data_IF_695029864372
#
_entry.id   IF_695029864372
#
_cell.length_a   1.000
_cell.length_b   1.000
_cell.length_c   1.000
_cell.angle_alpha   90.00
_cell.angle_beta   90.00
_cell.angle_gamma   90.00
#
_symmetry.space_group_name_H-M   'P 1'
#
loop_
_entity.id
_entity.type
_entity.pdbx_description
1 polymer ?
#
# COMPACT_ATOMS: atom_id res chain seq x y z
N UNK A 1 -31.04 25.53 -20.80
CA UNK A 1 -31.26 24.67 -19.15
C UNK A 1 -31.67 23.78 -19.87
N UNK A 2 -30.75 21.94 -19.56
CA UNK A 2 -31.41 20.70 -19.72
C UNK A 2 -32.55 20.30 -18.62
N UNK A 3 -33.99 20.09 -19.33
CA UNK A 3 -34.52 19.48 -17.97
C UNK A 3 -33.71 18.11 -17.34
N UNK A 4 -33.93 18.12 -16.39
CA UNK A 4 -33.30 17.04 -15.21
C UNK A 4 -33.91 15.72 -15.61
N UNK A 5 -33.17 14.76 -16.40
CA UNK A 5 -34.06 13.51 -16.63
C UNK A 5 -35.38 13.22 -15.25
N UNK A 6 -36.22 12.89 -15.51
CA UNK A 6 -36.86 12.49 -14.11
C UNK A 6 -36.57 11.40 -13.78
N UNK A 7 -36.75 11.40 -12.28
CA UNK A 7 -36.73 9.65 -11.20
C UNK A 7 -37.52 8.20 -11.73
N UNK A 8 -36.21 7.45 -11.71
CA UNK A 8 -36.93 5.96 -12.17
C UNK A 8 -37.88 5.54 -11.96
N UNK A 9 -39.03 4.98 -12.03
CA UNK A 9 -39.96 4.64 -12.16
C UNK A 9 -39.69 3.14 -11.31
N UNK A 10 -40.75 2.55 -10.47
CA UNK A 10 -40.63 1.09 -9.74
C UNK A 10 -40.78 0.19 -10.39
N UNK A 11 -41.10 0.35 -11.75
CA UNK A 11 -40.56 -0.93 -12.95
C UNK A 11 -39.15 -1.14 -13.34
N UNK A 12 -38.68 0.20 -13.21
CA UNK A 12 -37.00 0.20 -13.85
C UNK A 12 -36.06 -0.30 -12.32
N UNK A 13 -36.72 0.18 -11.22
CA UNK A 13 -35.86 0.24 -10.42
C UNK A 13 -35.10 -1.50 -9.91
N UNK A 14 -35.80 -2.17 -9.96
CA UNK A 14 -35.21 -3.98 -9.75
C UNK A 14 -34.52 -4.25 -11.13
N UNK A 15 -35.04 -4.21 -12.07
CA UNK A 15 -33.86 -4.41 -13.20
C UNK A 15 -32.25 -3.66 -13.08
N UNK A 16 -32.37 -2.56 -12.59
CA UNK A 16 -31.32 -1.94 -12.73
C UNK A 16 -30.77 -2.07 -11.61
N UNK A 17 -30.92 -2.32 -10.38
CA UNK A 17 -30.43 -2.85 -9.20
C UNK A 17 -29.79 -4.26 -9.22
N UNK A 18 -30.01 -5.17 -9.96
CA UNK A 18 -29.80 -6.45 -10.57
C UNK A 18 -28.50 -5.91 -11.40
N UNK A 19 -28.28 -5.38 -12.41
CA UNK A 19 -26.97 -4.70 -13.31
C UNK A 19 -26.06 -3.98 -12.40
N UNK A 20 -26.23 -3.34 -11.55
CA UNK A 20 -25.90 -2.30 -10.76
C UNK A 20 -24.93 -3.45 -9.72
N UNK A 21 -25.55 -4.61 -8.99
CA UNK A 21 -25.30 -5.49 -8.34
C UNK A 21 -24.40 -6.28 -9.09
N UNK A 22 -24.67 -6.62 -10.15
CA UNK A 22 -23.59 -8.27 -10.78
C UNK A 22 -22.56 -7.26 -11.33
N UNK A 23 -22.62 -6.12 -12.03
CA UNK A 23 -21.52 -4.98 -12.26
C UNK A 23 -20.70 -4.84 -10.94
N UNK A 24 -20.80 -4.36 -10.06
CA UNK A 24 -20.16 -4.13 -8.67
C UNK A 24 -19.38 -4.93 -7.94
N UNK A 25 -20.18 -6.69 -8.47
CA UNK A 25 -19.70 -7.30 -7.70
C UNK A 25 -18.19 -8.45 -9.09
N UNK A 26 -18.71 -8.16 -9.66
CA UNK A 26 -17.34 -7.83 -11.05
C UNK A 26 -15.90 -6.73 -10.68
N UNK A 27 -16.49 -5.83 -10.46
CA UNK A 27 -15.50 -4.94 -10.25
C UNK A 27 -15.16 -4.84 -9.24
N UNK A 28 -15.78 -5.33 -7.94
CA UNK A 28 -14.87 -5.28 -6.72
C UNK A 28 -14.45 -6.76 -5.91
N UNK A 29 -15.01 -7.90 -5.99
CA UNK A 29 -15.43 -9.37 -5.32
C UNK A 29 -15.27 -9.62 -4.26
N UNK A 30 -15.82 -8.29 -3.39
CA UNK A 30 -15.86 -7.95 -2.20
C UNK A 30 -16.97 -7.75 -1.61
N UNK A 31 -18.08 -8.97 -0.51
CA UNK A 31 -19.31 -8.29 -0.28
C UNK A 31 -19.42 -7.26 0.81
N UNK A 32 -18.31 -6.28 1.80
CA UNK A 32 -18.39 -5.34 2.48
C UNK A 32 -17.44 -4.00 1.76
N UNK A 33 -18.13 -3.74 0.40
CA UNK A 33 -17.87 -2.58 0.14
C UNK A 33 -19.17 -1.74 0.13
N UNK A 34 -18.29 -0.86 1.23
CA UNK A 34 -19.60 0.18 1.44
C UNK A 34 -20.01 0.57 0.40
N UNK A 35 -21.46 0.64 0.32
CA UNK A 35 -22.60 0.79 -0.54
C UNK A 35 -21.97 1.28 -2.01
N UNK A 36 -21.74 -0.54 -2.39
CA UNK A 36 -21.29 -0.47 -3.66
C UNK A 36 -21.94 -0.07 -5.23
N UNK A 37 -23.18 0.62 -5.08
CA UNK A 37 -23.47 0.60 -6.28
C UNK A 37 -23.06 2.28 -6.49
N UNK A 38 -23.03 3.29 -5.38
CA UNK A 38 -22.55 4.31 -5.24
C UNK A 38 -20.76 4.43 -5.76
N UNK A 39 -20.22 3.52 -5.07
CA UNK A 39 -19.05 2.82 -5.39
C UNK A 39 -18.54 2.72 -6.83
N UNK A 40 -19.31 1.51 -7.28
CA UNK A 40 -19.21 1.20 -8.63
C UNK A 40 -19.35 2.73 -9.71
N UNK A 41 -20.22 3.39 -9.95
CA UNK A 41 -20.84 4.40 -10.02
C UNK A 41 -19.47 5.57 -10.13
N UNK A 42 -18.87 5.87 -9.17
CA UNK A 42 -17.97 6.63 -8.80
C UNK A 42 -16.83 6.43 -9.35
N UNK A 43 -16.48 5.41 -9.56
CA UNK A 43 -15.13 4.78 -10.15
C UNK A 43 -14.99 4.79 -11.47
N UNK A 44 -16.18 4.36 -11.87
CA UNK A 44 -16.84 4.47 -13.72
C UNK A 44 -16.68 6.05 -14.37
N UNK A 45 -16.98 6.97 -13.08
CA UNK A 45 -17.19 8.13 -13.99
C UNK A 45 -15.64 8.91 -13.54
N UNK A 46 -14.66 8.38 -12.80
CA UNK A 46 -13.27 8.86 -12.82
C UNK A 46 -12.66 8.16 -13.92
N UNK A 47 -11.98 9.03 -14.57
CA UNK A 47 -11.46 8.82 -15.94
C UNK A 47 -10.05 8.08 -15.72
N UNK A 48 -9.39 7.89 -14.75
CA UNK A 48 -8.24 7.30 -14.47
C UNK A 48 -7.99 5.99 -13.69
N UNK A 49 -10.03 6.00 -13.63
CA UNK A 49 -10.17 4.41 -12.90
C UNK A 49 -9.89 3.23 -13.46
N UNK A 50 -9.10 2.23 -12.63
CA UNK A 50 -9.17 0.66 -13.06
C UNK A 50 -9.95 0.11 -13.58
N UNK A 51 -11.31 0.26 -12.77
CA UNK A 51 -12.35 0.11 -12.83
C UNK A 51 -13.14 0.36 -14.36
N UNK A 52 -12.73 1.65 -14.46
CA UNK A 52 -13.55 1.98 -16.33
C UNK A 52 -12.56 1.38 -16.46
N UNK A 53 -11.45 1.03 -16.80
CA UNK A 53 -10.37 0.74 -17.99
C UNK A 53 -11.18 -0.98 -17.96
N UNK A 54 -11.16 -1.61 -17.14
CA UNK A 54 -11.54 -3.36 -16.88
C UNK A 54 -13.19 -3.03 -17.64
N UNK A 55 -14.05 -1.92 -17.32
CA UNK A 55 -15.10 -1.39 -17.79
C UNK A 55 -15.13 -1.85 -19.45
N UNK A 56 -14.20 -0.84 -19.76
CA UNK A 56 -14.36 -0.12 -21.07
C UNK A 56 -13.77 -1.20 -22.23
N UNK A 57 -13.16 -2.52 -21.50
CA UNK A 57 -12.18 -3.56 -22.16
C UNK A 57 -12.77 -4.59 -22.38
N UNK A 58 -14.16 -4.69 -21.70
CA UNK A 58 -14.87 -5.69 -21.44
C UNK A 58 -14.47 -7.05 -20.18
N UNK A 59 -13.32 -6.29 -19.27
CA UNK A 59 -13.19 -7.00 -18.44
C UNK A 59 -13.92 -7.38 -17.32
N UNK A 60 -14.78 -6.60 -16.61
CA UNK A 60 -16.06 -6.72 -15.99
C UNK A 60 -17.27 -7.90 -16.75
N UNK A 61 -17.20 -9.24 -16.56
CA UNK A 61 -18.25 -9.53 -17.10
C UNK A 61 -19.33 -9.67 -16.82
N UNK A 62 -19.73 -8.97 -15.35
CA UNK A 62 -20.86 -8.70 -14.44
C UNK A 62 -21.35 -7.52 -14.82
N UNK A 63 -21.37 -6.56 -15.77
CA UNK A 63 -21.95 -5.44 -16.31
C UNK A 63 -22.26 -4.91 -17.76
N UNK A 64 -22.31 -6.61 -18.30
CA UNK A 64 -23.06 -6.67 -19.71
C UNK A 64 -24.31 -6.22 -19.59
N UNK A 65 -25.55 -6.70 -18.08
CA UNK A 65 -26.74 -5.88 -18.44
C UNK A 65 -26.59 -4.33 -18.17
N UNK A 66 -26.02 -3.97 -17.19
CA UNK A 66 -25.34 -2.18 -17.51
C UNK A 66 -25.38 -1.82 -18.62
N UNK A 67 -24.45 -2.55 -19.38
CA UNK A 67 -24.37 -1.82 -21.18
C UNK A 67 -26.10 -2.08 -22.15
N UNK A 68 -26.78 -2.93 -21.79
CA UNK A 68 -27.55 -3.40 -22.37
C UNK A 68 -28.79 -2.34 -22.12
N UNK A 69 -28.83 -2.12 -20.63
CA UNK A 69 -29.91 -1.01 -20.59
C UNK A 69 -29.38 0.29 -20.72
N UNK A 70 -28.50 0.63 -20.95
CA UNK A 70 -27.92 1.70 -21.74
C UNK A 70 -28.48 1.92 -22.78
N UNK A 71 -28.93 1.20 -23.71
CA UNK A 71 -29.36 1.44 -25.29
C UNK A 71 -31.12 1.32 -25.49
N UNK A 72 -31.39 0.81 -24.27
CA UNK A 72 -33.12 1.17 -23.99
C UNK A 72 -33.64 3.11 -23.09
N UNK A 73 -34.55 2.93 -23.50
CA UNK A 73 -35.06 4.89 -23.42
C UNK A 73 -36.07 4.29 -22.23
N UNK A 74 -36.18 3.35 -21.84
CA UNK A 74 -36.89 3.35 -20.40
C UNK A 74 -36.15 3.33 -19.20
N UNK A 75 -35.01 3.50 -19.46
CA UNK A 75 -33.68 3.59 -18.68
C UNK A 75 -33.45 5.50 -18.11
N UNK A 76 -34.18 6.02 -19.42
CA UNK A 76 -33.26 7.38 -19.76
C UNK A 76 -34.21 8.30 -18.05
N UNK A 77 -33.76 7.49 -17.02
CA UNK A 77 -33.95 8.82 -15.74
C UNK A 77 -32.97 8.65 -14.82
N UNK A 78 -33.32 9.08 -13.63
CA UNK A 78 -32.69 9.53 -12.63
C UNK A 78 -32.54 8.37 -11.51
N UNK A 79 -31.52 7.45 -11.20
CA UNK A 79 -31.68 6.97 -10.05
C UNK A 79 -30.43 7.40 -9.13
N UNK A 80 -31.48 7.82 -8.07
CA UNK A 80 -30.41 8.39 -7.17
C UNK A 80 -29.89 7.18 -6.01
N UNK A 81 -28.65 7.28 -6.11
CA UNK A 81 -27.61 6.23 -5.32
C UNK A 81 -27.77 6.86 -3.61
N UNK A 82 -26.64 7.96 -3.67
CA UNK A 82 -26.12 8.16 -2.42
C UNK A 82 -25.49 9.80 -2.18
N UNK A 83 -26.23 10.47 -0.98
CA UNK A 83 -26.05 11.99 -1.11
C UNK A 83 -26.89 12.16 -2.67
N UNK A 84 -26.17 13.54 -3.15
CA UNK A 84 -26.02 14.26 -4.35
C UNK A 84 -26.15 13.45 -5.93
N UNK A 85 -25.63 11.86 -5.47
CA UNK A 85 -24.64 11.27 -6.54
C UNK A 85 -26.36 10.12 -7.15
N UNK A 86 -26.46 10.22 -8.43
CA UNK A 86 -27.29 9.88 -9.37
C UNK A 86 -26.75 9.07 -10.40
N UNK A 87 -27.56 8.21 -10.98
CA UNK A 87 -27.00 7.71 -12.44
C UNK A 87 -27.92 7.51 -13.13
N UNK A 88 -27.89 8.23 -14.67
CA UNK A 88 -28.92 7.85 -15.35
C UNK A 88 -28.32 6.48 -16.54
N UNK A 89 -28.64 5.50 -16.45
CA UNK A 89 -27.38 4.77 -17.35
C UNK A 89 -27.80 5.32 -19.02
N UNK A 90 -28.74 5.51 -19.34
CA UNK A 90 -28.91 5.52 -20.92
C UNK A 90 -28.09 6.54 -21.46
N UNK A 91 -27.83 7.61 -20.29
CA UNK A 91 -27.34 8.91 -20.83
C UNK A 91 -25.65 8.76 -20.39
N UNK A 92 -25.42 8.42 -19.00
CA UNK A 92 -24.28 8.05 -18.62
C UNK A 92 -23.47 7.27 -19.13
N UNK A 93 -24.07 6.10 -19.53
CA UNK A 93 -22.81 4.97 -19.75
C UNK A 93 -21.97 4.84 -21.17
N UNK A 94 -22.82 4.98 -22.01
CA UNK A 94 -21.99 5.82 -23.83
C UNK A 94 -21.36 7.00 -23.26
N UNK A 95 -21.08 7.36 -22.65
CA UNK A 95 -19.87 8.65 -22.44
C UNK A 95 -18.96 8.02 -21.59
N UNK A 96 -19.39 7.06 -20.47
CA UNK A 96 -17.79 6.57 -19.87
C UNK A 96 -16.65 6.41 -20.38
N UNK A 97 -16.50 5.45 -21.71
CA UNK A 97 -15.41 4.94 -22.22
C UNK A 97 -14.46 6.42 -23.00
N UNK A 98 -15.68 7.26 -24.00
CA UNK A 98 -15.16 8.64 -24.71
C UNK A 98 -14.34 9.25 -23.21
N UNK A 99 -14.47 9.51 -22.27
CA UNK A 99 -14.13 10.22 -20.49
C UNK A 99 -12.85 9.68 -20.07
N UNK A 100 -12.38 8.35 -20.63
CA UNK A 100 -11.49 7.75 -19.94
C UNK A 100 -9.81 8.33 -20.05
N UNK A 101 -9.30 8.65 -19.35
CA UNK A 101 -7.57 8.86 -19.73
C UNK A 101 -6.68 8.32 -20.52
N UNK A 102 -5.70 8.55 -20.95
CA UNK A 102 -4.68 7.76 -21.47
C UNK A 102 -4.10 6.64 -20.50
N UNK A 103 -3.88 7.27 -19.91
CA UNK A 103 -2.52 6.45 -18.24
C UNK A 103 -2.81 7.07 -17.06
N UNK A 104 -2.19 6.69 -16.04
CA UNK A 104 -2.07 6.88 -14.61
C UNK A 104 -0.97 5.98 -14.37
N UNK A 105 0.16 6.96 -13.80
CA UNK A 105 0.56 6.52 -12.89
C UNK A 105 1.01 6.15 -11.63
N UNK A 106 1.36 4.97 -11.07
CA UNK A 106 1.10 3.91 -10.12
C UNK A 106 2.46 3.78 -9.55
N UNK A 107 2.51 3.55 -8.25
CA UNK A 107 3.23 2.58 -7.55
C UNK A 107 2.35 1.06 -7.03
N UNK A 108 2.98 0.33 -7.02
CA UNK A 108 2.71 -1.33 -6.39
C UNK A 108 3.19 -1.53 -4.97
N UNK A 109 2.64 -2.20 -3.99
CA UNK A 109 3.54 -2.18 -2.72
C UNK A 109 2.62 -3.39 -3.07
N UNK A 110 3.74 -4.18 -1.88
CA UNK A 110 3.38 -5.57 -1.33
C UNK A 110 2.94 -5.66 -0.02
N UNK A 111 2.64 -6.92 0.21
CA UNK A 111 1.53 -6.97 2.01
C UNK A 111 3.06 -6.36 2.82
N UNK A 112 3.68 -6.77 2.38
CA UNK A 112 4.92 -6.24 3.77
C UNK A 112 5.41 -4.95 3.33
N UNK A 113 5.12 -3.62 2.52
CA UNK A 113 5.27 -2.76 2.57
C UNK A 113 6.29 -2.15 1.33
N UNK A 114 6.59 -3.66 1.06
CA UNK A 114 8.23 -3.62 -0.32
C UNK A 114 7.36 -2.88 -1.61
N UNK A 115 8.19 -2.30 -1.63
CA UNK A 115 8.02 -1.64 -3.15
C UNK A 115 8.26 -2.34 -4.21
N UNK A 116 7.52 -2.71 -5.49
CA UNK A 116 7.33 -3.40 -6.77
C UNK A 116 8.66 -2.37 -7.70
N UNK A 117 9.64 -2.93 -7.72
CA UNK A 117 10.59 -2.32 -8.66
C UNK A 117 11.06 -2.90 -9.92
N UNK A 118 12.21 -2.28 -10.48
CA UNK A 118 13.17 -3.29 -11.79
C UNK A 118 14.51 -3.47 -11.27
N UNK A 119 14.95 -4.67 -11.66
CA UNK A 119 16.58 -5.09 -11.63
C UNK A 119 16.47 -5.80 -12.98
N UNK A 120 16.85 -4.83 -14.02
CA UNK A 120 17.60 -5.64 -15.54
C UNK A 120 16.47 -5.91 -15.81
N UNK A 121 15.56 -6.95 -16.18
CA UNK A 121 14.24 -7.11 -16.95
C UNK A 121 13.50 -7.80 -15.89
N UNK A 122 13.66 -7.93 -14.80
CA UNK A 122 12.78 -8.79 -13.75
C UNK A 122 12.41 -7.26 -12.88
N UNK A 123 10.80 -8.07 -12.35
CA UNK A 123 10.59 -7.37 -11.00
C UNK A 123 10.55 -7.94 -9.94
N UNK A 124 10.95 -7.00 -9.26
CA UNK A 124 11.42 -7.26 -7.37
C UNK A 124 11.03 -6.03 -6.53
N UNK A 125 10.63 -7.09 -5.49
CA UNK A 125 9.85 -6.28 -4.37
C UNK A 125 11.19 -5.97 -3.65
N UNK A 126 11.12 -4.57 -3.22
CA UNK A 126 12.51 -4.33 -2.46
C UNK A 126 12.10 -3.07 -1.37
N UNK A 127 12.90 -3.18 -0.34
CA UNK A 127 12.92 -2.45 0.70
C UNK A 127 12.09 -0.78 0.44
N UNK A 128 11.37 -0.51 0.98
CA UNK A 128 10.97 1.15 0.64
C UNK A 128 11.62 2.22 1.33
N UNK A 129 13.03 2.43 0.41
CA UNK A 129 13.93 3.81 0.94
C UNK A 129 13.04 5.06 0.86
N UNK A 130 13.20 5.90 1.34
CA UNK A 130 12.44 7.32 1.10
C UNK A 130 13.14 8.26 -0.14
N UNK A 131 14.34 7.66 -0.95
CA UNK A 131 15.28 8.44 -1.81
C UNK A 131 14.59 7.51 -2.91
N UNK A 132 13.64 6.70 -2.67
CA UNK A 132 13.39 5.40 -3.96
C UNK A 132 12.32 5.40 -3.86
N UNK A 133 11.99 6.09 -5.23
CA UNK A 133 10.46 6.54 -6.16
C UNK A 133 9.49 5.51 -7.07
N UNK A 134 10.52 4.67 -7.74
CA UNK A 134 9.78 4.06 -8.72
C UNK A 134 8.61 3.79 -8.97
N UNK A 135 8.06 4.01 -10.20
CA UNK A 135 6.61 4.17 -10.15
C UNK A 135 6.54 3.27 -11.91
N UNK A 136 5.32 3.41 -12.22
CA UNK A 136 4.68 2.95 -13.50
C UNK A 136 3.69 3.33 -14.05
N UNK A 137 3.51 3.13 -15.78
CA UNK A 137 2.63 4.08 -15.81
C UNK A 137 1.51 2.91 -16.75
N UNK A 138 0.37 2.97 -15.95
CA UNK A 138 -0.36 2.12 -16.38
C UNK A 138 -1.41 2.68 -17.44
N UNK A 139 -1.76 2.19 -18.41
CA UNK A 139 -2.09 2.91 -20.17
C UNK A 139 -3.47 1.73 -19.88
N UNK A 140 -4.76 2.47 -19.97
CA UNK A 140 -6.27 2.49 -19.68
C UNK A 140 -6.63 2.32 -20.70
N UNK A 141 -5.83 1.76 -21.92
CA UNK A 141 -7.00 1.10 -22.98
C UNK A 141 -6.10 -0.10 -23.10
N UNK A 142 -4.62 -0.29 -23.21
CA UNK A 142 -4.31 -1.31 -23.57
C UNK A 142 -3.69 -1.77 -22.44
N UNK A 143 -4.27 -1.85 -21.01
CA UNK A 143 -4.32 -2.68 -20.00
C UNK A 143 -2.62 -2.95 -19.65
N UNK A 144 -2.01 -2.04 -20.43
CA UNK A 144 -0.29 -2.29 -20.01
C UNK A 144 0.07 -1.61 -18.61
N UNK A 145 0.98 -2.46 -18.34
CA UNK A 145 2.20 -1.67 -17.15
C UNK A 145 3.17 -1.74 -17.54
N UNK A 146 3.46 -0.15 -17.86
CA UNK A 146 4.78 0.48 -18.68
C UNK A 146 6.07 1.18 -16.85
N UNK A 147 7.23 0.43 -17.83
CA UNK A 147 7.98 0.52 -16.71
C UNK A 147 8.79 2.02 -17.50
N UNK A 148 8.47 2.84 -16.15
CA UNK A 148 9.55 4.66 -16.54
C UNK A 148 10.92 4.20 -16.40
N UNK A 149 11.16 2.88 -15.91
CA UNK A 149 13.23 3.00 -15.28
C UNK A 149 14.12 2.46 -16.37
N UNK A 150 13.53 1.87 -17.19
CA UNK A 150 13.80 1.60 -18.55
C UNK A 150 14.17 2.34 -19.33
N UNK A 151 15.58 2.47 -19.91
CA UNK A 151 15.28 3.41 -21.85
C UNK A 151 14.45 2.79 -22.70
N UNK A 152 13.58 3.29 -22.92
CA UNK A 152 12.57 2.72 -23.96
C UNK A 152 11.06 2.46 -23.57
N UNK A 153 9.93 2.10 -24.40
CA UNK A 153 8.61 1.84 -23.65
C UNK A 153 8.76 0.06 -23.48
N UNK A 154 8.53 -0.08 -22.04
CA UNK A 154 8.62 -1.77 -22.00
C UNK A 154 7.83 -1.77 -20.97
N UNK A 155 7.09 -3.17 -21.15
CA UNK A 155 5.76 -3.47 -20.61
C UNK A 155 5.87 -5.34 -19.76
N UNK A 156 5.19 -5.06 -18.26
CA UNK A 156 5.28 -6.22 -17.87
C UNK A 156 4.97 -7.15 -18.34
N UNK A 157 5.35 -7.90 -19.30
CA UNK A 157 5.40 -9.60 -19.97
C UNK A 157 5.11 -10.68 -19.03
N UNK A 158 4.03 -11.53 -18.91
CA UNK A 158 3.94 -12.83 -18.69
C UNK A 158 3.70 -14.16 -19.77
N UNK A 159 4.88 -14.57 -20.36
CA UNK A 159 5.12 -16.14 -20.99
C UNK A 159 4.96 -17.03 -20.85
N UNK A 160 3.84 -17.89 -21.28
CA UNK A 160 3.52 -18.90 -20.87
C UNK A 160 4.49 -19.81 -21.41
N UNK A 161 5.10 -20.78 -20.97
CA UNK A 161 6.51 -21.66 -20.69
C UNK A 161 5.55 -23.03 -22.26
N UNK A 162 6.71 -23.15 -22.85
CA UNK A 162 6.20 -23.93 -24.06
C UNK A 162 7.54 -25.41 -23.63
N UNK A 163 6.81 -26.68 -23.52
CA UNK A 163 5.60 -26.96 -23.76
C UNK A 163 5.10 -27.45 -22.83
N UNK A 164 3.50 -27.61 -22.22
CA UNK A 164 3.11 -27.53 -21.00
C UNK A 164 3.14 -29.25 -20.40
N UNK A 165 3.84 -29.60 -20.34
CA UNK A 165 3.90 -31.43 -20.07
C UNK A 165 3.41 -31.35 -18.30
N UNK A 166 3.69 -30.40 -17.59
CA UNK A 166 3.29 -30.73 -16.54
C UNK A 166 2.10 -29.20 -15.73
N UNK A 167 1.24 -30.21 -15.27
CA UNK A 167 0.16 -29.51 -14.13
C UNK A 167 0.62 -28.09 -13.57
N UNK A 168 1.74 -27.80 -13.54
CA UNK A 168 2.13 -26.60 -12.96
C UNK A 168 2.45 -25.63 -13.95
N UNK A 169 1.71 -24.83 -14.33
CA UNK A 169 1.68 -23.05 -14.99
C UNK A 169 3.50 -22.47 -14.74
N UNK A 170 3.91 -22.99 -15.67
CA UNK A 170 5.37 -22.16 -15.69
C UNK A 170 5.16 -21.29 -16.99
N UNK A 171 5.09 -19.74 -15.89
CA UNK A 171 4.98 -18.61 -16.38
C UNK A 171 6.44 -17.88 -16.34
N UNK A 172 6.82 -17.12 -17.35
CA UNK A 172 8.64 -16.33 -17.11
C UNK A 172 7.55 -14.68 -17.24
N UNK A 173 8.17 -14.07 -16.26
CA UNK A 173 7.65 -12.49 -15.72
C UNK A 173 8.66 -12.09 -16.55
N UNK A 174 8.53 -11.14 -17.31
CA UNK A 174 9.60 -10.30 -17.99
C UNK A 174 9.59 -8.91 -18.04
N UNK A 175 9.99 -7.54 -18.34
CA UNK A 175 9.95 -6.24 -19.03
C UNK A 175 10.39 -6.99 -20.13
N UNK A 176 9.38 -6.27 -21.01
CA UNK A 176 9.49 -6.55 -22.80
C UNK A 176 9.24 -5.18 -23.41
N UNK A 177 9.76 -4.82 -24.85
CA UNK A 177 9.08 -3.90 -25.53
C UNK A 177 7.99 -4.34 -25.77
N UNK A 178 6.83 -3.01 -25.21
CA UNK A 178 5.69 -3.39 -25.70
C UNK A 178 5.06 -3.13 -27.20
N UNK A 179 3.88 -3.82 -26.77
CA UNK A 179 3.71 -4.28 -28.39
C UNK A 179 1.59 -4.46 -28.20
N UNK A 180 1.62 -3.53 -28.54
CA UNK A 180 -0.70 -3.35 -28.43
C UNK A 180 -1.31 -4.67 -28.58
N UNK A 181 -0.72 -5.38 -29.61
CA UNK A 181 -1.33 -6.73 -29.95
C UNK A 181 -1.23 -7.93 -28.94
N UNK A 182 0.05 -7.61 -28.26
CA UNK A 182 0.96 -8.69 -27.78
C UNK A 182 -0.37 -8.80 -26.22
N UNK A 183 -1.13 -9.75 -26.09
CA UNK A 183 -2.01 -10.22 -25.27
C UNK A 183 -1.47 -10.69 -24.35
N UNK A 184 -0.32 -11.03 -23.62
CA UNK A 184 0.66 -11.03 -23.18
C UNK A 184 1.02 -10.35 -21.97
N UNK A 185 0.91 -9.10 -22.40
CA UNK A 185 1.46 -7.70 -21.52
C UNK A 185 0.54 -6.94 -21.00
N UNK A 186 -1.23 -7.58 -21.18
CA UNK A 186 -2.45 -6.86 -20.77
C UNK A 186 -2.71 -7.45 -19.47
N UNK A 187 -3.00 -6.35 -18.29
CA UNK A 187 -2.96 -6.87 -16.50
C UNK A 187 -4.38 -6.23 -16.32
N UNK A 188 -4.83 -6.62 -15.31
CA UNK A 188 -5.83 -5.84 -14.32
C UNK A 188 -5.44 -5.77 -13.46
N UNK A 189 -5.39 -4.37 -12.73
CA UNK A 189 -4.89 -3.31 -11.74
C UNK A 189 -6.10 -3.14 -11.00
N UNK A 190 -6.20 -4.17 -9.67
CA UNK A 190 -7.87 -4.68 -8.86
C UNK A 190 -7.30 -4.15 -7.32
N UNK A 191 -7.63 -2.68 -7.30
CA UNK A 191 -7.32 -2.48 -6.01
C UNK A 191 -8.30 -2.88 -4.97
N UNK A 192 -9.08 -2.96 -5.06
CA UNK A 192 -10.49 -3.56 -3.99
C UNK A 192 -9.77 -4.58 -3.58
N UNK A 193 -8.95 -5.52 -4.30
CA UNK A 193 -8.90 -6.99 -4.20
C UNK A 193 -7.75 -7.29 -3.80
N UNK A 194 -7.10 -6.00 -3.77
CA UNK A 194 -5.17 -5.89 -3.64
C UNK A 194 -4.80 -6.74 -4.22
N UNK A 195 -5.06 -6.98 -5.91
CA UNK A 195 -4.52 -8.07 -6.57
C UNK A 195 -4.12 -6.87 -8.40
N UNK A 196 -3.24 -7.82 -8.77
CA UNK A 196 -2.96 -7.71 -9.77
C UNK A 196 -2.85 -8.94 -11.00
N UNK A 197 -4.00 -9.44 -11.62
CA UNK A 197 -4.30 -10.48 -12.16
C UNK A 197 -3.74 -10.21 -13.60
N UNK A 198 -3.45 -11.53 -14.43
CA UNK A 198 -3.16 -11.17 -15.84
C UNK A 198 -4.79 -11.26 -16.72
N UNK A 199 -4.97 -10.47 -17.95
CA UNK A 199 -6.26 -10.04 -18.94
C UNK A 199 -6.62 -11.55 -19.26
N UNK A 200 -5.50 -11.69 -20.05
CA UNK A 200 -6.04 -12.70 -20.91
C UNK A 200 -5.28 -14.25 -20.58
N UNK A 201 -4.71 -14.60 -19.39
CA UNK A 201 -4.08 -15.94 -19.01
C UNK A 201 -4.73 -16.11 -17.97
N UNK A 202 -5.48 -17.42 -17.97
CA UNK A 202 -6.98 -17.60 -17.00
C UNK A 202 -6.30 -18.46 -15.55
N UNK A 203 -6.66 -17.72 -14.74
CA UNK A 203 -6.12 -17.89 -13.28
C UNK A 203 -4.47 -17.05 -12.89
N UNK A 204 -4.10 -16.46 -13.50
CA UNK A 204 -2.95 -15.81 -13.43
C UNK A 204 -3.08 -14.57 -12.83
N UNK A 205 -1.82 -14.74 -11.82
CA UNK A 205 -1.87 -13.52 -10.66
C UNK A 205 -0.35 -13.29 -10.29
N UNK A 206 0.08 -11.82 -10.27
CA UNK A 206 1.28 -11.56 -10.01
C UNK A 206 1.26 -12.06 -8.58
N UNK A 207 2.63 -12.65 -7.95
CA UNK A 207 3.04 -12.83 -6.45
C UNK A 207 4.43 -12.84 -6.12
N UNK A 208 4.35 -11.69 -5.14
CA UNK A 208 5.42 -11.73 -4.15
C UNK A 208 5.38 -12.65 -2.99
N UNK A 209 6.45 -13.98 -2.76
CA UNK A 209 6.64 -14.42 -1.41
C UNK A 209 6.82 -13.78 -0.36
N UNK A 210 6.35 -13.06 0.53
CA UNK A 210 7.17 -12.36 1.57
C UNK A 210 8.45 -12.55 2.21
N UNK A 211 8.49 -13.80 2.35
CA UNK A 211 9.86 -14.63 2.81
C UNK A 211 10.93 -15.53 1.90
N UNK A 212 10.69 -14.88 0.49
CA UNK A 212 11.66 -15.60 -0.37
C UNK A 212 12.73 -14.18 -0.37
N UNK A 213 13.93 -14.85 -0.13
CA UNK A 213 15.40 -14.30 0.06
C UNK A 213 15.16 -13.66 -1.61
N UNK A 214 15.04 -13.99 -2.79
CA UNK A 214 15.48 -13.43 -3.73
C UNK A 214 14.80 -12.49 -3.98
N UNK A 215 14.03 -12.07 -3.41
CA UNK A 215 12.58 -11.00 -3.72
C UNK A 215 11.90 -10.59 -5.25
N UNK A 216 11.89 -11.90 -5.46
CA UNK A 216 10.97 -12.21 -7.23
C UNK A 216 9.82 -11.91 -7.08
N UNK A 217 9.36 -11.08 -7.86
CA UNK A 217 7.91 -11.26 -8.18
C UNK A 217 8.03 -12.11 -9.33
N UNK A 218 6.55 -13.14 -9.24
CA UNK A 218 6.80 -14.25 -10.74
C UNK A 218 5.30 -14.17 -10.54
N UNK A 219 4.89 -15.32 -11.53
CA UNK A 219 3.28 -15.15 -11.63
C UNK A 219 2.66 -16.55 -11.51
N UNK A 220 1.46 -16.84 -10.60
CA UNK A 220 1.32 -17.85 -10.14
C UNK A 220 -0.24 -18.12 -10.21
N UNK A 221 -0.72 -19.59 -10.23
CA UNK A 221 -2.16 -19.35 -10.31
C UNK A 221 -3.04 -18.14 -8.99
N UNK A 222 -3.62 -17.61 -9.38
CA UNK A 222 -4.61 -17.09 -8.69
C UNK A 222 -5.34 -17.61 -7.29
N UNK A 223 -5.01 -17.42 -5.98
CA UNK A 223 -6.12 -18.02 -5.02
C UNK A 223 -7.18 -17.17 -4.33
N UNK A 224 -7.73 -17.93 -3.70
CA UNK A 224 -9.35 -17.23 -3.41
C UNK A 224 -9.11 -16.70 -2.25
N UNK A 225 -8.00 -17.08 -1.61
CA UNK A 225 -7.98 -16.63 -0.05
C UNK A 225 -7.23 -15.54 0.25
N UNK A 226 -7.20 -14.71 -0.43
CA UNK A 226 -6.28 -13.03 -0.47
C UNK A 226 -4.97 -13.44 -0.30
N UNK A 227 -3.87 -14.57 -0.15
CA UNK A 227 -2.89 -15.21 0.32
C UNK A 227 -1.94 -13.76 0.63
N UNK A 228 -1.30 -13.94 1.38
CA UNK A 228 -0.02 -12.87 1.98
C UNK A 228 1.20 -12.40 0.27
N UNK A 229 0.96 -13.46 -0.25
CA UNK A 229 1.98 -13.62 -1.19
C UNK A 229 1.08 -12.54 -2.76
N UNK A 230 -0.39 -12.90 -2.75
CA UNK A 230 -0.60 -12.21 -4.42
C UNK A 230 -1.10 -10.87 -3.81
N UNK A 231 -1.00 -10.34 -2.74
CA UNK A 231 -1.23 -8.90 -2.54
C UNK A 231 -0.39 -7.42 -2.95
N UNK A 232 -0.76 -6.96 -3.48
CA UNK A 232 -0.61 -5.85 -4.11
C UNK A 232 -1.61 -4.78 -4.28
N UNK A 233 -1.26 -3.55 -3.69
CA UNK A 233 -1.92 -2.51 -4.04
C UNK A 233 -1.15 -1.54 -4.08
N UNK A 234 -2.50 -0.54 -4.95
CA UNK A 234 -1.50 1.34 -5.04
C UNK A 234 -1.58 2.25 -4.28
N UNK A 235 -1.90 1.66 -3.22
CA UNK A 235 -2.06 2.75 -1.71
C UNK A 235 -0.75 2.60 -1.31
N UNK A 236 -0.73 4.28 -1.59
CA UNK A 236 1.16 4.41 -0.39
C UNK A 236 1.06 3.86 0.81
N UNK A 237 1.35 2.79 1.66
CA UNK A 237 1.85 2.22 3.05
C UNK A 237 1.34 4.02 3.66
N UNK A 238 0.68 4.20 4.71
CA UNK A 238 0.31 5.19 5.58
C UNK A 238 1.23 5.28 6.49
N UNK A 239 2.16 5.80 6.62
CA UNK A 239 3.61 5.66 7.36
C UNK A 239 4.23 7.58 8.44
N UNK A 240 3.12 7.78 8.45
CA UNK A 240 2.82 9.22 9.14
C UNK A 240 3.25 9.03 10.14
N UNK A 241 3.98 9.80 10.67
CA UNK A 241 5.15 9.67 11.99
C UNK A 241 6.03 8.58 12.39
N UNK A 242 6.14 7.57 11.42
CA UNK A 242 6.86 6.73 11.46
C UNK A 242 8.29 6.36 11.11
N UNK A 243 9.57 6.76 11.95
CA UNK A 243 10.50 6.12 10.53
C UNK A 243 10.84 5.12 9.97
N UNK A 244 11.61 5.25 9.47
CA UNK A 244 12.23 3.95 8.01
C UNK A 244 12.06 2.74 9.03
N UNK A 245 11.51 1.46 8.08
CA UNK A 245 11.20 0.24 8.46
C UNK A 245 12.69 -0.25 8.31
N UNK A 246 12.59 -1.32 9.07
CA UNK A 246 13.85 -2.18 8.57
C UNK A 246 13.12 -3.19 8.05
N UNK A 247 13.58 -4.04 6.80
CA UNK A 247 12.60 -4.77 6.13
C UNK A 247 13.59 -6.35 6.55
N UNK A 248 13.39 -7.46 6.46
CA UNK A 248 13.81 -8.81 6.77
C UNK A 248 14.39 -8.86 8.14
N UNK A 249 14.23 -8.39 9.02
CA UNK A 249 14.57 -8.41 10.02
C UNK A 249 13.40 -8.38 11.02
N UNK A 250 13.94 -9.11 12.59
CA UNK A 250 12.99 -9.38 13.66
C UNK A 250 14.64 -8.84 15.08
N UNK A 251 12.94 -8.70 15.62
CA UNK A 251 13.58 -7.70 17.01
C UNK A 251 13.11 -8.84 18.68
N UNK A 252 13.76 -9.93 18.65
CA UNK A 252 13.20 -10.79 19.55
C UNK A 252 12.94 -10.26 20.99
N UNK A 253 11.87 -10.84 21.59
CA UNK A 253 11.83 -10.83 22.76
C UNK A 253 11.07 -9.68 23.16
N UNK A 254 10.90 -8.83 24.37
CA UNK A 254 10.07 -7.50 25.02
C UNK A 254 8.62 -7.37 24.11
N UNK A 255 8.19 -8.35 24.01
CA UNK A 255 6.76 -8.32 23.78
C UNK A 255 5.50 -8.16 24.64
N UNK A 256 4.88 -6.97 23.80
CA UNK A 256 4.01 -6.66 25.13
C UNK A 256 2.43 -7.19 24.27
N UNK A 257 2.45 -7.18 23.47
CA UNK A 257 0.47 -7.71 22.88
C UNK A 257 1.22 -8.26 21.03
N UNK A 258 0.69 -9.10 20.55
CA UNK A 258 -0.08 -9.03 19.19
C UNK A 258 -1.27 -9.05 18.61
N UNK A 259 -1.27 -7.95 17.42
CA UNK A 259 -2.74 -7.66 16.86
C UNK A 259 -2.35 -8.33 15.55
N UNK A 260 -3.80 -8.78 14.52
CA UNK A 260 -4.32 -8.61 13.57
C UNK A 260 -3.95 -7.50 12.84
N UNK A 261 -2.96 -6.95 12.12
CA UNK A 261 -2.78 -5.94 11.32
C UNK A 261 -2.44 -5.52 10.07
N UNK A 262 -3.09 -6.07 8.59
CA UNK A 262 -2.65 -5.75 7.73
C UNK A 262 -1.64 -5.81 6.98
N UNK A 263 -1.16 -4.36 7.40
CA UNK A 263 0.49 -4.07 7.15
C UNK A 263 1.17 -3.59 7.99
N UNK A 264 2.70 -3.40 7.58
CA UNK A 264 3.54 -2.80 8.58
C UNK A 264 3.20 -1.48 8.97
N UNK A 265 2.83 -0.25 8.24
CA UNK A 265 2.83 0.53 8.46
C UNK A 265 1.43 1.15 9.23
N UNK A 266 0.63 0.29 9.03
CA UNK A 266 -0.49 -0.03 10.38
C UNK A 266 -0.21 -0.26 11.89
N UNK A 267 0.98 -1.23 11.80
CA UNK A 267 1.59 -1.75 12.72
C UNK A 267 2.31 -0.70 13.64
N UNK A 268 3.44 0.11 12.82
CA UNK A 268 4.00 0.95 13.24
C UNK A 268 3.04 2.00 14.01
N UNK A 269 1.82 2.80 13.29
CA UNK A 269 1.09 3.73 13.71
C UNK A 269 0.79 3.19 15.10
N UNK A 270 0.02 2.06 15.44
CA UNK A 270 -0.53 1.21 16.19
C UNK A 270 0.40 1.52 17.73
N UNK A 271 1.78 0.63 17.01
CA UNK A 271 3.07 0.86 18.17
C UNK A 271 2.75 2.20 18.92
N UNK A 272 3.06 3.57 17.49
CA UNK A 272 3.54 5.12 18.07
C UNK A 272 2.13 5.38 19.17
N UNK A 273 0.93 4.52 18.56
CA UNK A 273 -0.21 5.54 19.72
C UNK A 273 -0.23 4.37 21.33
N UNK A 274 0.21 3.40 20.61
CA UNK A 274 0.55 2.41 22.54
C UNK A 274 1.28 2.97 23.34
N UNK A 275 1.24 3.41 24.47
CA UNK A 275 1.63 4.21 25.37
C UNK A 275 3.58 3.59 25.43
N UNK A 276 3.02 2.07 25.98
CA UNK A 276 4.32 1.49 26.59
C UNK A 276 5.41 0.78 25.23
N UNK A 277 4.48 1.02 24.00
CA UNK A 277 5.29 0.13 22.91
C UNK A 277 6.46 0.97 22.67
N UNK A 278 7.69 0.56 22.24
CA UNK A 278 9.16 1.50 21.49
C UNK A 278 9.17 1.00 20.44
N UNK A 279 8.94 0.15 19.76
CA UNK A 279 9.03 -1.10 18.64
C UNK A 279 7.83 -1.54 18.30
N UNK A 280 7.93 -2.10 16.97
CA UNK A 280 7.39 -3.40 16.38
C UNK A 280 7.66 -4.28 15.79
N UNK A 281 7.50 -5.58 15.86
CA UNK A 281 7.63 -6.92 14.38
C UNK A 281 6.51 -7.04 14.10
N UNK A 282 6.31 -6.72 12.62
CA UNK A 282 5.19 -7.08 11.64
C UNK A 282 5.57 -8.36 11.01
N UNK A 283 4.42 -9.26 10.92
CA UNK A 283 5.47 -10.69 10.31
C UNK A 283 3.99 -11.12 10.09
N UNK A 284 3.07 -11.43 8.35
CA UNK A 284 2.29 -11.95 7.91
C UNK A 284 0.54 -11.56 8.22
N UNK A 285 0.64 -10.23 8.51
CA UNK A 285 -0.35 -9.92 8.83
C UNK A 285 -0.46 -10.03 10.50
N UNK A 286 0.51 -10.18 11.10
CA UNK A 286 0.44 -10.27 12.81
C UNK A 286 1.49 -8.80 12.87
N UNK A 287 1.23 -8.08 14.12
CA UNK A 287 1.79 -6.77 14.42
C UNK A 287 2.28 -7.63 15.78
N UNK A 288 3.32 -7.56 16.19
CA UNK A 288 3.85 -7.80 17.54
C UNK A 288 4.36 -6.47 18.34
N UNK A 289 3.81 -6.35 19.03
CA UNK A 289 4.64 -4.82 20.13
C UNK A 289 5.40 -4.80 21.23
N UNK A 290 6.23 -4.36 21.20
CA UNK A 290 7.65 -4.40 22.15
C UNK A 290 7.82 -3.28 23.07
N UNK A 291 8.10 -3.68 23.89
CA UNK A 291 8.32 -2.36 25.04
C UNK A 291 9.91 -2.01 24.71
N UNK A 292 10.57 -2.81 23.88
CA UNK A 292 12.19 -2.16 24.06
C UNK A 292 12.77 -2.88 22.43
N UNK A 293 13.70 -2.16 22.26
CA UNK A 293 14.46 -2.91 20.70
C UNK A 293 15.95 -2.71 21.07
N UNK A 294 16.57 -3.67 20.83
CA UNK A 294 18.39 -3.07 21.63
C UNK A 294 18.82 -2.55 20.28
N UNK A 295 19.33 -1.65 19.78
CA UNK A 295 19.39 -0.96 18.92
C UNK A 295 20.88 -1.69 17.97
N UNK A 296 21.14 -2.90 18.50
CA UNK A 296 22.50 -3.24 17.59
C UNK A 296 22.69 -4.67 17.93
N UNK A 297 22.32 -5.36 18.71
CA UNK A 297 22.75 -7.10 19.57
C UNK A 297 21.45 -7.64 19.69
N UNK A 298 20.72 -7.23 18.89
CA UNK A 298 19.37 -8.32 19.44
C UNK A 298 18.27 -8.32 17.86
N UNK A 299 18.59 -7.54 16.86
CA UNK A 299 17.94 -7.53 15.31
C UNK A 299 18.70 -9.01 14.76
N UNK A 300 17.80 -10.01 14.28
CA UNK A 300 17.88 -10.77 13.66
C UNK A 300 17.83 -10.90 12.25
N UNK A 301 18.20 -11.41 11.18
CA UNK A 301 17.99 -11.80 10.06
C UNK A 301 16.62 -12.62 9.56
N UNK A 302 15.33 -11.60 9.51
CA UNK A 302 14.33 -13.24 9.21
C UNK A 302 13.30 -12.44 8.08
N UNK A 303 13.63 -12.89 6.95
CA UNK A 303 12.52 -12.49 5.81
C UNK A 303 11.56 -12.61 6.01
N UNK A 304 10.69 -11.32 5.45
CA UNK A 304 9.27 -11.27 5.51
C UNK A 304 8.76 -10.97 7.08
N UNK A 305 9.65 -10.43 8.00
CA UNK A 305 9.65 -9.80 8.81
C UNK A 305 9.85 -8.49 8.75
N UNK A 306 9.09 -7.65 8.84
CA UNK A 306 9.21 -5.92 8.62
C UNK A 306 9.13 -5.19 10.22
N UNK A 307 10.45 -4.60 10.99
CA UNK A 307 9.78 -4.02 12.21
C UNK A 307 10.82 -2.89 12.16
N UNK A 308 10.22 -2.11 13.11
CA UNK A 308 10.31 -0.89 13.01
C UNK A 308 11.03 -0.19 15.00
N UNK A 309 11.76 0.40 15.08
CA UNK A 309 11.36 1.80 16.20
C UNK A 309 10.13 2.64 16.11
N UNK A 310 10.25 3.20 17.13
CA UNK A 310 8.43 4.33 17.08
C UNK A 310 9.23 5.35 18.04
N UNK A 311 9.62 6.56 17.41
CA UNK A 311 10.04 7.61 18.44
C UNK A 311 8.77 8.19 19.05
N UNK A 312 8.89 8.55 20.47
CA UNK A 312 8.07 8.78 21.24
C UNK A 312 9.39 10.16 22.15
N UNK A 313 9.96 11.26 21.42
CA UNK A 313 10.72 12.14 22.04
C UNK A 313 10.32 13.39 21.31
N UNK A 314 9.82 14.52 22.02
CA UNK A 314 9.27 16.13 21.98
C UNK A 314 10.34 16.11 20.66
N UNK A 315 10.30 16.80 19.90
CA UNK A 315 11.23 17.51 18.77
C UNK A 315 12.41 18.28 19.57
N UNK A 316 13.59 18.18 18.95
CA UNK A 316 14.61 18.88 19.80
C UNK A 316 14.99 20.38 19.85
N UNK A 317 15.02 20.16 21.06
CA UNK A 317 15.57 22.10 21.45
C UNK A 317 16.99 22.19 21.31
N UNK A 318 17.35 22.77 19.93
CA UNK A 318 19.01 23.20 19.48
C UNK A 318 19.54 24.46 20.68
N UNK A 319 20.68 24.50 20.76
CA UNK A 319 21.47 25.04 22.23
C UNK A 319 20.96 25.21 23.22
N UNK A 320 20.02 23.74 23.73
CA UNK A 320 19.81 24.41 25.16
C UNK A 320 20.36 23.27 26.15
N UNK A 321 20.39 22.99 26.98
CA UNK A 321 20.92 21.62 27.96
C UNK A 321 19.96 22.02 28.87
N UNK A 322 19.28 20.44 29.46
CA UNK A 322 18.27 20.24 30.57
C UNK A 322 19.93 20.39 31.72
N UNK A 323 19.07 21.10 32.49
CA UNK A 323 20.70 20.49 33.52
C UNK A 323 19.96 19.96 34.64
N UNK A 324 21.33 19.06 34.97
CA UNK A 324 21.36 18.15 35.86
C UNK A 324 20.31 17.00 35.59
N UNK A 325 19.74 16.17 36.81
CA UNK A 325 18.82 15.08 36.50
C UNK A 325 19.31 14.10 35.91
N UNK A 326 20.65 13.96 35.53
CA UNK A 326 21.24 12.65 35.19
C UNK A 326 20.90 11.28 36.03
N UNK A 327 20.51 10.34 34.69
CA UNK A 327 20.49 8.88 35.57
C UNK A 327 21.01 7.98 34.58
N UNK A 328 22.11 8.33 33.72
CA UNK A 328 23.30 8.01 33.85
C UNK A 328 23.46 8.45 31.83
N UNK A 329 24.54 7.87 31.27
CA UNK A 329 25.32 8.61 29.70
C UNK A 329 25.79 7.33 28.76
N UNK A 330 25.40 7.36 27.88
CA UNK A 330 25.83 6.70 26.74
C UNK A 330 26.53 7.09 25.93
N UNK A 331 27.35 6.31 25.02
CA UNK A 331 28.01 6.76 23.41
C UNK A 331 27.29 6.97 22.55
N UNK A 332 27.04 8.01 21.90
CA UNK A 332 26.22 7.82 20.45
C UNK A 332 26.21 8.71 19.44
N UNK A 333 26.27 8.62 18.38
CA UNK A 333 27.06 9.07 17.49
C UNK A 333 26.43 10.09 17.39
N UNK A 334 24.95 10.37 16.95
CA UNK A 334 23.86 10.89 16.59
C UNK A 334 23.09 10.77 17.54
N UNK A 335 22.33 12.10 17.81
CA UNK A 335 21.15 12.69 18.93
C UNK A 335 20.54 11.85 18.16
N UNK A 336 19.33 11.24 17.50
CA UNK A 336 18.62 10.63 17.04
C UNK A 336 18.28 9.03 17.83
N UNK A 337 19.67 8.38 18.05
CA UNK A 337 19.77 7.41 19.11
C UNK A 337 19.61 7.40 20.74
N UNK A 338 19.70 8.98 20.90
CA UNK A 338 19.64 9.23 22.35
C UNK A 338 17.85 8.95 22.97
N UNK A 339 17.24 9.46 22.17
CA UNK A 339 15.63 9.27 22.74
C UNK A 339 15.48 7.68 22.28
N UNK A 340 15.60 6.80 21.69
CA UNK A 340 15.61 5.38 21.78
C UNK A 340 16.09 4.66 22.80
N UNK A 341 17.76 5.30 23.07
CA UNK A 341 17.89 4.77 24.44
C UNK A 341 17.14 5.37 26.40
N UNK A 342 16.73 6.43 25.63
CA UNK A 342 16.03 7.31 26.78
C UNK A 342 15.11 6.43 27.22
N UNK A 343 13.96 6.20 26.08
CA UNK A 343 12.79 5.70 25.82
C UNK A 343 12.71 3.96 26.63
N UNK A 344 13.88 3.15 26.32
CA UNK A 344 14.34 1.72 26.75
C UNK A 344 14.54 2.13 27.85
N UNK A 345 14.95 3.10 28.73
CA UNK A 345 15.32 4.02 30.62
C UNK A 345 14.43 3.45 30.73
N UNK A 346 14.32 2.81 31.78
CA UNK A 346 12.97 2.94 32.81
C UNK A 346 12.74 4.36 33.47
N UNK A 347 14.05 4.80 33.88
CA UNK A 347 13.93 6.47 34.89
C UNK A 347 14.40 7.13 33.60
N UNK A 348 14.47 7.11 32.69
CA UNK A 348 14.71 8.26 32.01
C UNK A 348 13.35 8.75 31.37
N UNK A 349 13.76 10.27 31.45
CA UNK A 349 12.17 11.03 30.92
C UNK A 349 12.68 12.13 30.51
N UNK A 350 13.89 12.30 30.03
CA UNK A 350 14.23 13.37 29.26
C UNK A 350 16.11 13.41 28.85
N UNK A 351 16.54 13.88 27.68
CA UNK A 351 18.26 13.42 27.58
C UNK A 351 18.75 15.11 26.46
N UNK A 352 19.60 14.93 27.22
CA UNK A 352 20.77 15.66 26.07
C UNK A 352 21.88 15.16 25.58
N UNK A 353 22.05 15.48 24.08
CA UNK A 353 23.03 14.97 23.27
C UNK A 353 24.02 15.85 22.70
N UNK A 354 25.26 15.90 23.37
CA UNK A 354 26.60 16.79 22.71
C UNK A 354 27.65 16.44 21.96
N UNK A 355 28.53 16.65 21.28
CA UNK A 355 29.34 16.25 20.45
C UNK A 355 30.80 15.85 21.62
N UNK A 356 30.08 16.08 22.72
CA UNK A 356 31.47 15.21 23.85
C UNK A 356 31.81 14.18 23.52
N UNK A 357 33.13 13.55 23.58
CA UNK A 357 33.79 12.25 23.21
C UNK A 357 33.72 11.51 22.02
N UNK A 358 33.05 12.58 20.70
CA UNK A 358 32.43 11.65 19.30
C UNK A 358 30.84 11.92 19.54
N UNK A 359 30.07 12.06 20.52
CA UNK A 359 28.92 12.00 20.87
C UNK A 359 28.59 11.26 21.96
N UNK A 360 27.84 12.05 22.80
CA UNK A 360 27.99 11.21 24.44
C UNK A 360 25.74 11.87 24.21
N UNK A 361 25.46 11.04 24.93
CA UNK A 361 24.03 11.02 24.88
C UNK A 361 24.09 11.39 26.63
N UNK A 362 23.46 11.96 27.39
CA UNK A 362 22.97 12.75 28.87
C UNK A 362 21.59 11.69 29.02
N UNK A 363 21.40 11.13 29.97
CA UNK A 363 20.15 10.27 29.88
C UNK A 363 19.47 11.11 31.32
N UNK A 364 18.45 11.93 31.45
CA UNK A 364 17.76 12.35 32.34
C UNK A 364 16.58 11.99 33.23
N UNK A 365 15.94 12.39 34.42
CA UNK A 365 14.74 11.59 35.01
C UNK A 365 13.83 12.41 34.80
N UNK A 366 13.97 13.32 34.05
CA UNK A 366 12.96 14.83 33.89
C UNK A 366 13.43 15.49 32.98
N UNK A 367 12.80 16.79 32.84
CA UNK A 367 12.93 18.27 32.11
C UNK A 367 12.43 19.14 32.91
N UNK A 368 12.90 19.88 32.89
CA UNK A 368 12.67 21.49 33.67
C UNK A 368 13.50 22.99 33.51
N UNK A 369 14.39 22.69 33.51
CA UNK A 369 15.16 24.10 33.57
C UNK A 369 16.06 23.52 32.13
N UNK A 370 15.80 24.67 31.28
CA UNK A 370 16.31 24.54 29.67
C UNK A 370 17.92 25.68 29.66
N UNK A 371 18.88 25.43 29.88
CA UNK A 371 19.64 26.43 29.90
C UNK A 371 20.58 26.46 28.64
N UNK A 372 20.54 27.74 27.99
CA UNK A 372 21.35 28.02 26.56
C UNK A 372 23.23 27.29 26.98
N UNK A 373 23.00 26.40 25.90
CA UNK A 373 24.61 25.62 25.63
C UNK A 373 24.71 25.51 24.27
N UNK A 374 25.70 25.94 23.65
CA UNK A 374 25.77 25.67 22.55
C UNK A 374 26.08 24.46 22.02
N UNK A 375 26.11 23.41 20.96
CA UNK A 375 26.24 22.28 20.48
C UNK A 375 26.01 21.33 21.45
N UNK A 376 24.66 21.89 22.31
CA UNK A 376 23.60 20.85 22.80
C UNK A 376 22.48 20.73 22.34
N UNK A 377 21.95 19.23 21.99
CA UNK A 377 20.26 19.40 21.35
C UNK A 377 19.55 18.87 23.04
N UNK A 378 18.47 19.00 23.22
CA UNK A 378 17.98 18.54 24.12
C UNK A 378 16.25 18.31 24.26
N UNK A 379 15.78 16.50 24.27
CA UNK A 379 14.36 16.09 23.91
C UNK A 379 13.66 15.71 25.88
N UNK A 380 12.51 15.44 25.32
CA UNK A 380 11.92 15.24 26.69
C UNK A 380 11.30 13.46 26.25
N UNK A 381 10.71 12.81 26.71
CA UNK A 381 9.97 11.56 26.17
C UNK A 381 8.54 12.17 26.44
N UNK A 382 7.78 11.90 24.98
CA UNK A 382 6.35 12.15 25.30
C UNK A 382 5.68 11.05 25.78
N UNK A 383 5.21 11.20 26.78
CA UNK A 383 4.16 9.89 27.54
C UNK A 383 2.84 9.54 27.12
#
# INVERSE_FOLDING_TARGET
MAASAPDCGDDVLPELAQALSSCSTAAFGKPDVWNPFFTLVTELRKPESFVLADFCSNGLPGCADLVALSSNRSFDCSCWLYKATAINVYQDIPLLCPSMHPTRTLQLFTRNDKLVTVQGQALVASPRLTAFNQSFTFDMATHHIESNELCGHYCIEATPASPSTSHTLAITLTLAPCDNVNSNQQWQVQPYLNRVRHLNVPNACLSADPFATNYAIRVEPCESAFPAKQYFTTSAPYDDGCPTAEYDVDYPGFDLESRVLEQPSACCLSCNWHPTCRAYAWADGVCYFKSAFNTSSHAVPKPGVVSGAVTKCSTWSEAYDIVGMDVGSVKSPTKERCCDVCQATPTCRAMSWSNFQGGTCWLKSGYGDYQPAEGVWSAFVID
#
